data_IF_667182997828
#
_entry.id   IF_667182997828
#
_cell.length_a   1.000
_cell.length_b   1.000
_cell.length_c   1.000
_cell.angle_alpha   90.00
_cell.angle_beta   90.00
_cell.angle_gamma   90.00
#
_symmetry.space_group_name_H-M   'P 1'
#
loop_
_entity.id
_entity.type
_entity.pdbx_description
1 polymer ?
#
# COMPACT_ATOMS: atom_id res chain seq x y z
N UNK A 1 71.55 19.10 -18.56
CA UNK A 1 72.89 18.79 -18.67
C UNK A 1 73.05 17.25 -18.14
N UNK A 2 73.62 16.12 -18.37
CA UNK A 2 74.28 14.83 -17.55
C UNK A 2 72.98 14.07 -16.96
N UNK A 3 73.22 13.04 -16.72
CA UNK A 3 73.98 11.74 -17.78
C UNK A 3 73.29 10.84 -17.06
N UNK A 4 73.10 10.13 -18.04
CA UNK A 4 72.60 8.34 -18.23
C UNK A 4 73.68 7.65 -17.58
N UNK A 5 73.62 6.99 -16.89
CA UNK A 5 73.90 5.28 -16.43
C UNK A 5 73.26 4.21 -16.35
N UNK A 6 73.58 3.58 -17.47
CA UNK A 6 72.77 2.17 -17.54
C UNK A 6 74.02 1.52 -17.03
N UNK A 7 73.56 0.21 -15.83
CA UNK A 7 74.58 -1.12 -15.69
C UNK A 7 73.46 -2.24 -15.80
N UNK A 8 73.68 -3.24 -16.33
CA UNK A 8 72.65 -4.30 -16.47
C UNK A 8 73.39 -5.52 -15.57
N UNK A 9 72.92 -6.43 -15.31
CA UNK A 9 72.97 -7.38 -14.64
C UNK A 9 71.55 -8.36 -14.46
N UNK A 10 71.47 -9.41 -15.94
CA UNK A 10 70.75 -10.71 -16.05
C UNK A 10 70.70 -11.48 -14.82
N UNK A 11 69.76 -12.06 -14.29
CA UNK A 11 69.18 -13.31 -13.74
C UNK A 11 67.87 -13.93 -14.25
N UNK A 12 68.25 -14.86 -14.97
CA UNK A 12 66.65 -15.29 -15.59
C UNK A 12 66.07 -16.44 -14.22
N UNK A 13 65.03 -15.85 -14.08
CA UNK A 13 64.05 -16.62 -13.18
C UNK A 13 63.45 -17.58 -13.71
N UNK A 14 63.66 -19.00 -13.93
CA UNK A 14 62.46 -19.94 -14.63
C UNK A 14 61.69 -19.75 -13.21
N UNK A 15 60.18 -19.37 -13.77
CA UNK A 15 59.01 -19.53 -12.94
C UNK A 15 58.36 -20.61 -13.50
N UNK A 16 58.65 -21.54 -12.65
CA UNK A 16 57.46 -23.21 -13.23
C UNK A 16 55.79 -22.76 -12.71
N UNK A 17 55.40 -22.59 -13.36
CA UNK A 17 53.91 -22.18 -13.63
C UNK A 17 53.01 -23.79 -12.97
N UNK A 18 52.97 -23.91 -11.77
CA UNK A 18 51.97 -24.38 -11.03
C UNK A 18 50.53 -24.40 -11.20
N UNK A 19 50.21 -25.26 -12.13
CA UNK A 19 48.55 -25.35 -12.46
C UNK A 19 47.86 -25.86 -11.08
N UNK A 20 47.65 -25.04 -10.33
CA UNK A 20 46.73 -25.39 -9.33
C UNK A 20 45.45 -25.23 -9.65
N UNK A 21 44.93 -26.35 -10.21
CA UNK A 21 43.14 -26.83 -10.68
C UNK A 21 42.59 -26.29 -8.76
N UNK A 22 42.05 -25.38 -8.81
CA UNK A 22 40.83 -25.12 -7.59
C UNK A 22 39.82 -25.92 -8.44
N UNK A 23 39.27 -26.44 -8.28
CA UNK A 23 37.83 -27.10 -8.16
C UNK A 23 37.09 -25.77 -7.53
N UNK A 24 36.23 -25.10 -7.78
CA UNK A 24 35.33 -24.28 -7.60
C UNK A 24 34.01 -25.34 -7.50
N UNK A 25 34.33 -25.86 -6.26
CA UNK A 25 32.80 -26.45 -5.72
C UNK A 25 31.69 -25.12 -5.77
N UNK A 26 30.87 -24.76 -7.03
CA UNK A 26 29.83 -24.21 -6.85
C UNK A 26 28.78 -25.38 -5.93
N UNK A 27 28.64 -24.65 -4.85
CA UNK A 27 27.11 -24.95 -4.22
C UNK A 27 26.24 -24.10 -4.95
N UNK A 28 25.54 -24.96 -6.18
CA UNK A 28 23.86 -24.90 -6.75
C UNK A 28 23.28 -24.57 -5.54
N UNK A 29 23.04 -23.54 -4.83
CA UNK A 29 21.92 -23.15 -4.13
C UNK A 29 20.52 -23.73 -4.71
N UNK A 30 20.05 -24.52 -4.35
CA UNK A 30 18.53 -24.55 -5.02
C UNK A 30 17.45 -23.58 -4.49
N UNK A 31 17.53 -22.92 -5.27
CA UNK A 31 16.62 -21.44 -5.04
C UNK A 31 15.08 -22.68 -4.81
N UNK A 32 14.67 -22.44 -3.45
CA UNK A 32 13.14 -23.37 -3.34
C UNK A 32 12.06 -21.95 -4.12
N UNK A 33 11.76 -22.33 -5.18
CA UNK A 33 10.79 -22.46 -6.10
C UNK A 33 9.55 -21.35 -4.93
N UNK A 34 9.01 -19.98 -5.55
CA UNK A 34 8.77 -19.54 -4.63
C UNK A 34 7.00 -20.29 -4.48
N UNK A 35 6.78 -20.46 -3.58
CA UNK A 35 5.14 -21.48 -3.70
C UNK A 35 3.99 -20.16 -4.02
N UNK A 36 3.35 -21.09 -5.05
CA UNK A 36 2.58 -20.29 -5.53
C UNK A 36 1.40 -19.92 -4.89
N UNK A 37 1.34 -18.43 -5.28
CA UNK A 37 0.31 -17.74 -4.04
C UNK A 37 -1.15 -18.38 -4.43
N UNK A 38 -2.02 -18.94 -3.99
CA UNK A 38 -3.36 -19.49 -4.16
C UNK A 38 -4.17 -18.57 -5.23
N UNK A 39 -4.01 -19.29 -6.47
CA UNK A 39 -4.45 -18.75 -7.76
C UNK A 39 -6.00 -18.63 -7.37
N UNK A 40 -6.77 -17.50 -7.29
CA UNK A 40 -8.17 -16.95 -6.97
C UNK A 40 -7.88 -16.74 -8.53
N UNK A 41 -9.56 -17.75 -8.57
CA UNK A 41 -10.11 -18.32 -10.31
C UNK A 41 -10.41 -16.72 -10.42
N UNK A 42 -9.97 -16.24 -11.82
CA UNK A 42 -10.42 -15.44 -12.59
C UNK A 42 -12.12 -14.90 -12.20
N UNK A 43 -12.16 -13.83 -11.55
CA UNK A 43 -13.87 -13.60 -11.72
C UNK A 43 -14.42 -13.01 -13.40
N UNK A 44 -15.60 -14.47 -13.32
CA UNK A 44 -16.22 -14.72 -14.11
C UNK A 44 -16.57 -13.05 -14.69
N UNK A 45 -16.35 -12.73 -16.01
CA UNK A 45 -16.95 -11.36 -16.65
C UNK A 45 -18.61 -11.28 -17.15
N UNK A 46 -19.92 -11.34 -16.30
CA UNK A 46 -20.96 -11.52 -16.37
C UNK A 46 -21.94 -11.49 -15.51
N UNK A 47 -21.40 -11.58 -13.94
CA UNK A 47 -22.42 -11.64 -13.08
C UNK A 47 -22.56 -9.79 -12.71
N UNK A 48 -23.58 -9.72 -12.94
CA UNK A 48 -24.37 -8.30 -12.95
C UNK A 48 -24.06 -7.99 -11.35
N UNK A 49 -23.43 -6.77 -11.40
CA UNK A 49 -23.05 -6.61 -9.55
C UNK A 49 -24.01 -5.88 -8.63
N UNK A 50 -25.15 -6.78 -7.99
CA UNK A 50 -25.93 -6.74 -7.30
C UNK A 50 -25.52 -5.69 -6.41
N UNK A 51 -25.82 -4.21 -6.40
CA UNK A 51 -25.40 -3.30 -5.07
C UNK A 51 -26.19 -3.87 -3.80
N UNK A 52 -26.05 -4.12 -2.98
CA UNK A 52 -26.74 -5.06 -1.81
C UNK A 52 -27.08 -3.94 -1.00
N UNK A 53 -28.26 -4.32 -0.60
CA UNK A 53 -29.09 -3.76 0.27
C UNK A 53 -28.44 -2.29 1.05
N UNK A 54 -28.29 -1.09 1.10
CA UNK A 54 -27.45 -0.46 1.59
C UNK A 54 -28.10 -0.35 3.10
N UNK A 55 -28.86 -0.67 3.51
CA UNK A 55 -29.57 -0.44 5.21
C UNK A 55 -29.09 -1.99 5.79
N UNK A 56 -28.88 -2.85 5.55
CA UNK A 56 -27.77 -4.02 5.85
C UNK A 56 -26.31 -3.56 6.36
N UNK A 57 -25.51 -2.35 5.47
CA UNK A 57 -23.99 -2.40 5.24
C UNK A 57 -23.92 -1.85 7.08
N UNK A 58 -22.60 -2.31 7.13
CA UNK A 58 -22.13 -1.69 8.64
C UNK A 58 -21.31 0.06 8.09
N UNK A 59 -21.25 0.84 9.11
CA UNK A 59 -20.61 1.87 8.79
C UNK A 59 -21.15 3.20 8.46
N UNK A 60 -20.79 4.32 8.28
CA UNK A 60 -21.73 5.37 7.97
C UNK A 60 -22.05 5.49 6.59
N UNK A 61 -23.61 6.17 6.26
CA UNK A 61 -23.46 6.40 4.71
C UNK A 61 -22.54 7.54 4.21
N UNK A 62 -21.90 7.35 3.23
CA UNK A 62 -21.69 8.01 2.03
C UNK A 62 -22.29 9.30 1.34
N UNK A 63 -22.00 10.53 0.76
CA UNK A 63 -22.65 11.08 0.22
C UNK A 63 -23.02 10.56 -1.18
N UNK A 64 -21.50 9.67 -1.93
CA UNK A 64 -21.65 8.85 -2.98
C UNK A 64 -21.27 7.38 -2.35
N UNK A 65 -22.39 6.23 -2.91
CA UNK A 65 -21.52 4.92 -2.56
C UNK A 65 -20.62 4.58 -3.13
N UNK A 66 -19.14 4.72 -2.22
CA UNK A 66 -17.76 4.52 -3.17
C UNK A 66 -17.89 2.85 -2.26
N UNK A 67 -17.63 2.08 -3.41
CA UNK A 67 -17.39 0.74 -3.35
C UNK A 67 -15.95 0.41 -3.41
N UNK A 68 -15.13 0.24 -2.07
CA UNK A 68 -13.91 -0.52 -2.05
C UNK A 68 -13.59 -1.54 -2.47
N UNK A 69 -14.53 -2.67 -2.19
CA UNK A 69 -14.35 -4.05 -2.97
C UNK A 69 -14.33 -4.31 -4.35
N UNK A 70 -14.81 -3.27 -5.08
CA UNK A 70 -14.82 -3.19 -6.87
C UNK A 70 -13.65 -2.20 -7.17
N UNK A 71 -13.36 -1.28 -6.36
CA UNK A 71 -12.27 -0.78 -6.97
C UNK A 71 -10.54 -1.76 -6.29
N UNK A 72 -10.78 -1.62 -5.34
CA UNK A 72 -9.48 -2.50 -4.11
C UNK A 72 -9.46 -3.58 -4.46
N UNK A 73 -10.97 -4.62 -4.41
CA UNK A 73 -11.09 -5.99 -4.71
C UNK A 73 -10.91 -6.13 -5.68
N UNK A 74 -12.27 -5.91 -6.88
CA UNK A 74 -12.05 -7.01 -8.39
C UNK A 74 -11.55 -6.16 -9.01
N UNK A 75 -10.79 -5.09 -9.24
CA UNK A 75 -10.08 -4.36 -10.04
C UNK A 75 -8.61 -4.58 -9.09
N UNK A 76 -8.23 -5.05 -8.28
CA UNK A 76 -6.95 -4.27 -7.72
C UNK A 76 -6.02 -3.36 -7.36
N UNK A 77 -7.20 -2.47 -7.43
CA UNK A 77 -6.28 -1.03 -7.21
C UNK A 77 -5.63 -0.79 -6.48
N UNK A 78 -4.63 -0.65 -6.13
CA UNK A 78 -3.69 -0.41 -4.72
C UNK A 78 -4.09 0.73 -4.40
N UNK A 79 -4.11 0.46 -2.59
CA UNK A 79 -4.65 1.63 -1.76
C UNK A 79 -3.80 3.02 -1.71
N UNK A 80 -2.55 2.81 -2.38
CA UNK A 80 -1.96 3.95 -2.56
C UNK A 80 -2.17 5.38 -3.86
N UNK A 81 -2.66 3.88 -4.97
CA UNK A 81 -3.16 4.81 -6.21
C UNK A 81 -4.10 5.99 -5.55
N UNK A 82 -4.73 6.01 -4.55
CA UNK A 82 -5.88 6.78 -4.33
C UNK A 82 -5.76 7.50 -2.89
N UNK A 83 -4.84 6.60 -1.96
CA UNK A 83 -4.51 7.13 -0.74
C UNK A 83 -3.26 7.53 -0.68
N UNK A 84 -2.72 7.99 -1.68
CA UNK A 84 -1.27 8.69 -1.99
C UNK A 84 -0.55 9.24 -0.85
N UNK A 85 -1.34 10.39 -0.56
CA UNK A 85 -0.46 10.68 1.13
C UNK A 85 0.12 9.83 1.96
N UNK A 86 -0.47 8.79 2.42
CA UNK A 86 -0.24 8.11 3.44
C UNK A 86 1.13 7.37 3.72
N UNK A 87 2.37 7.94 2.16
CA UNK A 87 3.39 7.16 2.25
C UNK A 87 4.53 8.67 2.78
N UNK A 88 3.81 9.54 2.72
CA UNK A 88 4.67 10.91 2.94
C UNK A 88 4.20 11.66 3.99
N UNK A 89 2.77 11.69 4.44
CA UNK A 89 2.18 12.32 5.56
C UNK A 89 1.84 11.84 6.26
N UNK A 90 1.54 12.25 7.50
CA UNK A 90 0.86 12.11 8.83
C UNK A 90 -0.42 11.61 8.64
N UNK A 91 -1.19 13.16 7.89
CA UNK A 91 -2.68 12.44 7.74
C UNK A 91 -2.72 11.77 6.50
N UNK A 92 -3.47 10.65 5.88
CA UNK A 92 -3.83 10.07 5.21
C UNK A 92 -4.61 10.85 3.62
N UNK A 93 -4.96 11.87 3.88
CA UNK A 93 -5.85 12.23 3.31
C UNK A 93 -7.02 11.57 2.61
N UNK A 94 -7.85 12.23 1.87
CA UNK A 94 -9.13 11.72 1.44
C UNK A 94 -8.58 11.49 -0.79
N UNK A 95 -8.98 11.00 -1.22
CA UNK A 95 -8.62 11.63 -2.72
C UNK A 95 -9.07 12.69 -3.29
N UNK A 96 -8.64 13.38 -4.16
CA UNK A 96 -9.02 14.36 -4.56
C UNK A 96 -9.91 13.62 -5.72
N UNK A 97 -11.09 14.72 -6.02
CA UNK A 97 -12.54 14.10 -7.08
C UNK A 97 -11.84 14.13 -8.58
N UNK A 98 -10.21 14.56 -8.74
CA UNK A 98 -9.01 14.49 -10.09
C UNK A 98 -8.97 13.15 -9.79
N UNK A 99 -8.44 12.46 -8.90
CA UNK A 99 -7.91 11.12 -8.84
C UNK A 99 -9.22 10.61 -9.34
N UNK A 100 -10.66 10.68 -9.14
CA UNK A 100 -11.96 9.69 -9.50
C UNK A 100 -11.90 9.65 -10.72
N UNK A 101 -11.78 11.21 -11.47
CA UNK A 101 -12.48 11.50 -12.87
C UNK A 101 -10.98 11.47 -13.29
N UNK A 102 -10.23 10.88 -13.02
CA UNK A 102 -8.86 9.87 -14.33
C UNK A 102 -9.80 8.74 -15.31
N UNK A 103 -10.31 8.49 -14.16
CA UNK A 103 -11.59 7.14 -15.03
C UNK A 103 -12.53 7.15 -15.07
N UNK A 104 -13.35 8.40 -14.35
CA UNK A 104 -14.74 8.45 -14.21
C UNK A 104 -15.35 9.41 -15.35
N UNK A 105 -14.42 10.20 -16.17
CA UNK A 105 -14.55 10.78 -17.72
C UNK A 105 -15.68 10.08 -18.38
N UNK A 106 -14.59 8.42 -18.30
CA UNK A 106 -15.39 7.79 -19.82
C UNK A 106 -15.70 6.48 -19.00
N UNK A 107 -15.95 6.19 -17.59
CA UNK A 107 -16.26 5.08 -17.10
C UNK A 107 -17.36 5.30 -16.51
N UNK A 108 -18.29 4.47 -16.70
CA UNK A 108 -20.03 4.81 -16.16
C UNK A 108 -20.57 4.19 -15.58
N UNK A 109 -19.94 3.39 -15.10
CA UNK A 109 -20.68 1.92 -14.49
C UNK A 109 -21.60 1.01 -14.95
N UNK A 110 -21.51 -0.65 -14.76
CA UNK A 110 -21.69 -1.58 -15.48
C UNK A 110 -23.28 -1.81 -15.45
N UNK A 111 -24.01 -1.37 -13.69
CA UNK A 111 -25.69 -1.42 -14.14
C UNK A 111 -26.17 0.07 -13.56
N UNK A 112 -27.57 -0.07 -13.11
CA UNK A 112 -27.97 1.74 -12.89
C UNK A 112 -27.56 2.08 -11.78
N UNK A 113 -27.79 1.64 -10.70
CA UNK A 113 -27.40 1.84 -9.45
C UNK A 113 -25.83 2.56 -9.46
N UNK A 114 -24.90 1.85 -10.03
CA UNK A 114 -23.41 2.75 -10.30
C UNK A 114 -23.24 4.15 -11.33
N UNK A 115 -24.32 3.99 -12.10
CA UNK A 115 -24.64 4.89 -12.96
C UNK A 115 -25.01 6.46 -12.30
N UNK A 116 -25.64 5.62 -11.16
CA UNK A 116 -26.45 6.83 -10.16
C UNK A 116 -25.54 7.34 -9.03
N UNK A 117 -24.75 6.78 -8.54
CA UNK A 117 -23.45 7.45 -7.90
C UNK A 117 -22.06 7.80 -8.69
N UNK A 118 -21.99 7.65 -9.89
CA UNK A 118 -20.90 8.04 -10.76
C UNK A 118 -21.58 9.79 -11.65
N UNK A 119 -22.93 9.61 -11.80
CA UNK A 119 -23.45 10.78 -11.50
C UNK A 119 -23.13 11.91 -10.71
N UNK A 120 -23.50 11.49 -9.50
CA UNK A 120 -23.53 12.71 -8.65
C UNK A 120 -22.01 12.54 -8.67
N UNK A 121 -20.62 12.14 -8.90
CA UNK A 121 -18.97 12.36 -8.44
C UNK A 121 -19.19 13.30 -9.89
N UNK A 122 -19.45 13.03 -11.05
CA UNK A 122 -19.37 13.92 -12.41
C UNK A 122 -19.99 15.59 -12.07
N UNK A 123 -21.11 15.33 -11.02
CA UNK A 123 -22.26 16.79 -10.99
C UNK A 123 -21.37 17.56 -9.79
N UNK A 124 -20.49 16.93 -9.02
CA UNK A 124 -19.90 17.52 -8.15
C UNK A 124 -18.42 17.91 -8.86
N UNK A 125 -17.88 17.38 -9.78
CA UNK A 125 -16.68 18.04 -10.65
C UNK A 125 -17.60 19.11 -11.15
N UNK A 126 -18.53 19.14 -12.31
CA UNK A 126 -19.01 20.39 -12.66
C UNK A 126 -18.75 21.50 -12.01
N UNK A 127 -19.63 20.95 -10.95
CA UNK A 127 -19.75 22.16 -10.00
C UNK A 127 -18.60 22.66 -9.02
N UNK A 128 -18.01 22.10 -9.26
CA UNK A 128 -16.38 22.62 -8.70
C UNK A 128 -16.70 22.51 -6.99
N UNK A 129 -17.09 21.14 -6.25
CA UNK A 129 -17.44 21.17 -5.06
C UNK A 129 -16.67 19.86 -4.88
N UNK A 130 -16.13 19.72 -3.24
CA UNK A 130 -15.77 18.67 -2.63
C UNK A 130 -16.75 17.63 -2.63
N UNK A 131 -16.74 16.43 -2.65
CA UNK A 131 -17.33 15.72 -1.64
C UNK A 131 -17.42 15.48 -0.20
N UNK A 132 -18.32 16.21 0.52
CA UNK A 132 -18.29 15.80 1.70
C UNK A 132 -18.24 14.57 2.64
N UNK A 133 -17.13 13.87 2.44
CA UNK A 133 -17.01 12.70 3.36
C UNK A 133 -17.18 12.34 4.67
N UNK A 134 -17.95 11.21 4.74
CA UNK A 134 -18.12 10.84 6.41
C UNK A 134 -17.05 10.27 6.89
N UNK A 135 -16.07 11.23 7.76
CA UNK A 135 -15.04 10.23 8.26
C UNK A 135 -15.28 9.10 8.98
N UNK A 136 -14.75 7.72 9.13
CA UNK A 136 -15.07 6.80 9.45
C UNK A 136 -14.25 6.26 10.53
N UNK A 137 -12.73 6.79 10.42
CA UNK A 137 -11.75 6.54 11.01
C UNK A 137 -11.59 8.22 11.79
N UNK A 138 -11.16 8.71 12.85
CA UNK A 138 -10.75 9.10 13.66
C UNK A 138 -10.23 9.26 15.16
N UNK A 139 -8.78 9.75 15.59
CA UNK A 139 -8.23 10.07 16.71
C UNK A 139 -8.60 10.93 17.40
N UNK A 140 -8.45 11.29 18.38
CA UNK A 140 -8.55 12.65 19.57
C UNK A 140 -7.64 13.79 18.99
N UNK A 141 -7.99 14.66 19.02
CA UNK A 141 -6.81 15.97 18.66
C UNK A 141 -5.67 15.97 19.35
N UNK A 142 -5.31 15.31 20.38
CA UNK A 142 -4.01 15.40 21.27
C UNK A 142 -3.21 14.18 20.82
N UNK A 143 -4.05 13.24 20.12
CA UNK A 143 -3.29 12.08 19.38
C UNK A 143 -2.50 12.53 18.08
N UNK A 144 -1.72 12.15 18.13
CA UNK A 144 -0.72 12.56 16.73
C UNK A 144 -0.08 11.17 16.02
N UNK A 145 -0.92 10.32 14.97
CA UNK A 145 -0.65 9.16 14.35
C UNK A 145 0.33 9.64 13.19
N UNK A 146 1.65 9.21 12.99
CA UNK A 146 2.01 9.21 11.63
C UNK A 146 1.96 8.06 10.78
N UNK A 147 1.17 8.37 9.82
CA UNK A 147 0.70 6.99 8.89
C UNK A 147 2.27 6.89 8.05
N UNK A 148 2.59 7.60 7.81
CA UNK A 148 3.98 7.73 6.79
C UNK A 148 4.99 6.60 7.00
N UNK A 149 5.28 6.98 8.66
CA UNK A 149 6.17 5.88 9.26
C UNK A 149 5.45 4.39 9.50
N UNK A 150 4.37 4.06 9.85
CA UNK A 150 4.09 2.84 9.93
C UNK A 150 3.70 2.15 8.62
N UNK A 151 3.85 2.94 7.78
CA UNK A 151 3.02 2.24 6.14
C UNK A 151 4.69 2.10 5.87
N UNK A 152 5.71 2.75 5.85
CA UNK A 152 6.78 2.48 5.83
C UNK A 152 7.42 1.52 6.35
N UNK A 153 7.89 1.25 7.69
CA UNK A 153 7.97 -0.08 8.73
C UNK A 153 7.07 -1.44 8.37
N UNK A 154 5.47 -0.91 8.17
CA UNK A 154 5.21 -2.68 8.19
C UNK A 154 4.54 -2.79 6.36
N UNK A 155 5.21 -2.05 5.70
CA UNK A 155 4.85 -2.37 4.44
C UNK A 155 4.21 -2.40 3.53
N UNK A 156 3.34 -3.71 2.95
CA UNK A 156 1.68 -3.79 2.04
C UNK A 156 0.59 -4.09 3.20
N UNK A 157 1.28 -4.57 3.94
CA UNK A 157 0.27 -4.99 4.87
C UNK A 157 0.23 -4.42 6.26
N UNK A 158 0.25 -2.72 6.09
CA UNK A 158 0.02 -1.87 7.22
C UNK A 158 -1.29 -1.55 6.97
N UNK A 159 -2.12 -1.08 6.30
CA UNK A 159 -3.62 -0.83 5.85
C UNK A 159 -4.42 -1.62 6.59
N UNK A 160 -4.23 -3.15 6.53
CA UNK A 160 -5.02 -4.24 6.56
C UNK A 160 -4.84 -4.44 7.85
N UNK A 161 -3.67 -4.34 8.91
CA UNK A 161 -3.65 -4.42 10.13
C UNK A 161 -4.50 -3.74 11.20
N UNK A 162 -4.41 -2.60 10.58
CA UNK A 162 -5.38 -1.38 11.31
C UNK A 162 -6.91 -1.44 10.90
N UNK A 163 -7.25 -1.26 9.60
CA UNK A 163 -8.08 -1.06 9.39
C UNK A 163 -9.37 -2.36 8.52
N UNK A 164 -8.67 -3.28 8.57
CA UNK A 164 -8.90 -4.37 8.17
C UNK A 164 -8.71 -4.49 6.68
N UNK A 165 -9.90 -5.74 5.89
CA UNK A 165 -9.78 -6.25 4.73
C UNK A 165 -10.44 -5.35 4.51
N UNK A 166 -10.52 -4.00 4.04
CA UNK A 166 -11.18 -3.07 3.04
C UNK A 166 -11.62 -3.28 1.97
N UNK A 167 -10.64 -4.06 0.99
CA UNK A 167 -10.75 -4.66 -0.15
C UNK A 167 -11.99 -5.60 -0.43
N UNK A 168 -12.41 -5.87 0.66
CA UNK A 168 -13.69 -6.73 0.61
C UNK A 168 -15.29 -5.85 1.57
N UNK A 169 -15.00 -4.73 1.09
CA UNK A 169 -15.86 -3.58 2.27
C UNK A 169 -17.11 -3.20 0.75
N UNK A 170 -18.09 -3.15 0.94
CA UNK A 170 -18.40 -2.49 0.14
C UNK A 170 -18.96 -1.17 0.16
N UNK A 171 -19.02 -1.06 1.67
CA UNK A 171 -19.14 0.66 2.79
C UNK A 171 -18.18 -0.11 3.76
N UNK A 172 -17.14 1.13 3.84
CA UNK A 172 -15.74 0.89 4.84
C UNK A 172 -16.42 1.58 6.69
N UNK A 173 -16.61 0.39 7.55
CA UNK A 173 -16.75 0.52 8.84
C UNK A 173 -15.38 -0.31 9.80
N UNK A 174 -15.14 0.28 10.88
CA UNK A 174 -14.51 0.15 11.78
C UNK A 174 -14.21 -1.52 12.10
N UNK A 175 -13.53 -2.00 11.61
CA UNK A 175 -13.29 -3.70 12.25
C UNK A 175 -12.40 -3.63 13.77
N UNK A 176 -11.11 -2.79 13.64
CA UNK A 176 -10.64 -2.57 14.83
C UNK A 176 -10.90 -1.53 15.50
N UNK A 177 -10.61 -1.43 17.05
CA UNK A 177 -11.02 -0.60 17.64
C UNK A 177 -9.09 0.12 17.92
N UNK A 178 -9.29 0.68 16.58
CA UNK A 178 -8.07 1.74 16.52
C UNK A 178 -7.72 3.28 17.29
N UNK A 179 -9.00 3.47 17.85
CA UNK A 179 -9.14 4.70 18.20
C UNK A 179 -9.29 4.74 20.02
N UNK A 180 -8.92 3.35 20.18
CA UNK A 180 -8.30 3.07 21.78
C UNK A 180 -6.86 2.88 21.78
N UNK A 181 -6.23 3.48 23.27
CA UNK A 181 -4.90 3.60 23.25
C UNK A 181 -4.56 2.23 23.72
N UNK A 182 -5.33 1.38 23.97
CA UNK A 182 -4.23 -0.27 24.22
C UNK A 182 -4.59 -0.89 23.03
N UNK A 183 -4.93 -0.34 21.81
CA UNK A 183 -4.81 -1.08 20.36
C UNK A 183 -3.12 -0.70 19.76
N UNK A 184 -3.34 0.55 20.01
CA UNK A 184 -1.57 0.89 19.74
C UNK A 184 -0.38 0.60 20.49
N UNK A 185 -1.16 0.42 22.31
CA UNK A 185 0.34 0.05 22.94
C UNK A 185 0.40 -1.66 22.48
N UNK A 186 -0.74 -1.97 22.87
CA UNK A 186 -0.48 -3.70 22.24
C UNK A 186 0.62 -4.23 21.65
N UNK A 187 0.11 -3.72 20.44
CA UNK A 187 1.01 -3.65 19.18
C UNK A 187 2.38 -3.58 19.11
N UNK A 188 3.04 -2.09 20.09
CA UNK A 188 4.27 -1.99 20.35
C UNK A 188 4.92 -2.31 21.49
N UNK A 189 4.14 -3.27 22.28
CA UNK A 189 4.63 -4.11 23.00
C UNK A 189 4.86 -5.05 22.30
N UNK A 190 4.46 -5.89 21.59
CA UNK A 190 4.85 -6.90 20.61
C UNK A 190 5.77 -6.65 19.66
N UNK A 191 5.65 -5.53 19.14
CA UNK A 191 7.04 -5.29 18.09
C UNK A 191 8.36 -4.44 18.83
N UNK A 192 8.09 -4.13 20.48
CA UNK A 192 9.40 -4.29 21.38
C UNK A 192 9.47 -2.09 20.79
N UNK A 193 8.78 -1.52 20.22
CA UNK A 193 9.12 -0.29 20.21
C UNK A 193 8.51 0.19 21.24
N UNK A 194 8.51 2.01 21.06
CA UNK A 194 8.98 3.15 21.80
C UNK A 194 7.06 3.24 22.13
N UNK A 195 6.68 3.32 23.71
CA UNK A 195 5.90 3.53 24.34
C UNK A 195 5.59 5.04 24.74
N UNK A 196 6.81 5.87 24.59
CA UNK A 196 6.55 6.99 25.38
C UNK A 196 5.63 7.58 24.77
N UNK A 197 4.95 8.35 26.19
CA UNK A 197 3.32 9.17 25.54
C UNK A 197 3.74 10.39 25.05
N UNK A 198 5.45 11.14 25.35
CA UNK A 198 5.37 12.16 24.09
C UNK A 198 5.51 12.28 22.88
N UNK A 199 5.84 10.62 22.65
CA UNK A 199 6.10 9.69 21.06
C UNK A 199 4.45 9.81 19.96
N UNK A 200 3.41 10.01 20.92
CA UNK A 200 1.93 10.13 20.57
C UNK A 200 0.99 11.23 20.77
N UNK A 201 1.50 11.71 22.39
CA UNK A 201 0.93 12.82 22.56
C UNK A 201 1.65 14.18 22.65
N UNK A 202 1.63 15.30 21.46
CA UNK A 202 2.08 16.45 21.70
C UNK A 202 1.71 17.90 21.25
#
# INVERSE_FOLDING_TARGET
MRKLVIVGGGTTVVVLAGLLLLRSSTKTQDAAAPTAAPTTAPAQPGSAMVIPDTSSLKGPRQPIFFRHDVHAGQFEIQCQYCHYSVAVSSEPGIPSIETCMGCHLVVSGADSASKVEIRKLRQAWNDKKPVEWVRVHSLARHVHFPHMRHVKVMGPTACMTCHGDVARMPQVFKVNNVNNMGFCVSCHIARKVTRDCTACHY
#
